data_IF_405006965130
#
_entry.id   IF_405006965130
#
_cell.length_a   1.000
_cell.length_b   1.000
_cell.length_c   1.000
_cell.angle_alpha   90.00
_cell.angle_beta   90.00
_cell.angle_gamma   90.00
#
_symmetry.space_group_name_H-M   'P 1'
#
loop_
_entity.id
_entity.type
_entity.pdbx_description
1 polymer ?
#
# COMPACT_ATOMS: atom_id res chain seq x y z
N UNK A 1 20.99 3.84 -7.98
CA UNK A 1 20.39 2.40 -8.19
C UNK A 1 19.25 2.29 -7.34
N UNK A 2 18.28 1.81 -7.65
CA UNK A 2 16.57 1.78 -7.10
C UNK A 2 16.93 0.44 -5.86
N UNK A 3 16.79 1.04 -4.77
CA UNK A 3 16.93 -0.14 -3.16
C UNK A 3 15.53 0.29 -3.42
N UNK A 4 14.85 -1.44 -3.78
CA UNK A 4 13.86 -1.80 -3.83
C UNK A 4 13.51 -2.75 -2.44
N UNK A 5 13.63 -2.23 -1.24
CA UNK A 5 12.87 -2.83 -0.34
C UNK A 5 11.92 -3.07 -0.39
N UNK A 6 11.70 -4.36 -0.06
CA UNK A 6 10.21 -5.35 -0.37
C UNK A 6 9.32 -5.15 0.53
N UNK A 7 10.02 -4.30 1.88
CA UNK A 7 9.44 -4.63 3.18
C UNK A 7 9.30 -2.44 3.66
N UNK A 8 9.55 -1.65 3.19
CA UNK A 8 10.20 0.02 3.59
C UNK A 8 8.54 0.66 3.54
N UNK A 9 7.47 0.17 3.48
CA UNK A 9 6.34 0.68 3.86
C UNK A 9 5.88 0.14 5.07
N UNK A 10 5.38 -1.39 5.35
CA UNK A 10 5.42 -1.90 6.44
C UNK A 10 6.29 -1.52 7.21
N UNK A 11 7.91 -1.72 7.43
CA UNK A 11 8.40 -2.01 8.18
C UNK A 11 8.35 -0.53 9.24
N UNK A 12 7.26 0.67 8.60
CA UNK A 12 7.35 2.09 9.64
C UNK A 12 6.01 1.97 10.58
N UNK A 13 5.07 0.92 10.02
CA UNK A 13 3.69 0.78 11.00
C UNK A 13 3.99 -0.71 11.87
N UNK A 14 4.79 -1.13 12.05
CA UNK A 14 4.74 -2.95 11.90
C UNK A 14 5.85 -3.01 13.12
N UNK A 15 6.47 -1.85 14.01
CA UNK A 15 7.53 -2.37 15.25
C UNK A 15 6.87 -3.39 16.12
N UNK A 16 5.83 -3.79 16.22
CA UNK A 16 5.21 -4.69 17.07
C UNK A 16 4.27 -5.93 16.38
N UNK A 17 4.07 -5.49 14.67
CA UNK A 17 3.68 -6.31 14.02
C UNK A 17 4.92 -7.80 13.03
N UNK A 18 5.22 -8.25 13.63
CA UNK A 18 5.88 -9.77 12.95
C UNK A 18 6.27 -9.19 11.66
N UNK A 19 7.39 -8.26 11.37
CA UNK A 19 8.03 -8.77 10.13
C UNK A 19 9.12 -9.34 10.66
N UNK A 20 9.02 -10.95 10.55
CA UNK A 20 9.71 -11.87 10.58
C UNK A 20 10.85 -12.21 9.43
N UNK A 21 10.31 -11.31 8.29
CA UNK A 21 11.40 -11.84 7.04
C UNK A 21 11.62 -10.17 6.34
N UNK A 22 12.56 -9.89 5.89
CA UNK A 22 12.74 -8.85 4.96
C UNK A 22 13.64 -9.98 3.76
N UNK A 23 14.16 -9.23 2.48
CA UNK A 23 14.58 -9.02 1.16
C UNK A 23 15.25 -7.83 0.80
N UNK A 24 16.45 -7.69 0.71
CA UNK A 24 17.46 -7.02 -0.54
C UNK A 24 17.58 -7.43 -1.31
N UNK A 25 17.17 -6.74 -2.18
CA UNK A 25 17.97 -7.20 -4.06
C UNK A 25 18.22 -6.53 -4.50
N UNK A 26 19.41 -7.00 -4.65
CA UNK A 26 20.71 -5.82 -5.27
C UNK A 26 21.45 -6.65 -6.60
N UNK A 27 21.93 -5.65 -7.41
CA UNK A 27 22.57 -6.39 -8.92
C UNK A 27 23.92 -6.43 -8.54
N UNK A 28 24.79 -5.56 -7.40
CA UNK A 28 26.62 -5.43 -7.87
C UNK A 28 26.62 -6.32 -7.03
N UNK A 29 27.60 -6.98 -7.44
CA UNK A 29 27.84 -8.77 -6.97
C UNK A 29 28.85 -8.44 -5.79
N UNK A 30 29.83 -7.35 -5.44
CA UNK A 30 30.41 -7.16 -4.27
C UNK A 30 29.95 -6.35 -3.03
N UNK A 31 28.64 -5.76 -3.15
CA UNK A 31 27.99 -5.18 -2.02
C UNK A 31 26.78 -6.99 -2.14
N UNK A 32 26.53 -7.49 -2.68
CA UNK A 32 26.20 -9.14 -2.63
C UNK A 32 26.98 -9.58 -1.28
N UNK A 33 28.02 -10.02 -1.24
CA UNK A 33 29.10 -10.55 -0.83
C UNK A 33 28.94 -9.96 0.69
N UNK A 34 29.04 -8.49 0.68
CA UNK A 34 28.95 -7.88 1.83
C UNK A 34 27.84 -8.09 2.38
N UNK A 35 26.70 -8.52 2.35
CA UNK A 35 25.37 -8.67 2.79
C UNK A 35 25.53 -9.78 3.45
N UNK A 36 25.70 -10.57 2.32
CA UNK A 36 25.95 -12.05 2.72
C UNK A 36 26.98 -12.61 4.14
N UNK A 37 27.89 -11.45 4.31
CA UNK A 37 28.59 -11.79 5.22
C UNK A 37 27.90 -11.33 6.44
N UNK A 38 27.49 -9.75 6.30
CA UNK A 38 26.32 -9.44 7.66
C UNK A 38 25.80 -10.37 7.91
N UNK A 39 24.59 -11.05 7.06
CA UNK A 39 23.74 -11.85 7.16
C UNK A 39 24.08 -13.33 7.78
N UNK A 40 25.43 -13.71 7.62
CA UNK A 40 25.85 -14.88 8.25
C UNK A 40 26.64 -14.96 10.04
N UNK A 41 27.15 -13.19 9.80
CA UNK A 41 27.93 -13.25 11.29
C UNK A 41 26.92 -12.32 12.18
N UNK A 42 25.75 -11.47 11.54
CA UNK A 42 24.76 -11.36 12.47
C UNK A 42 23.41 -12.31 12.65
N UNK A 43 23.48 -13.92 12.46
CA UNK A 43 22.64 -14.87 12.37
C UNK A 43 21.37 -13.83 11.58
N UNK A 44 20.88 -13.17 11.13
CA UNK A 44 19.72 -12.26 10.18
C UNK A 44 18.96 -12.92 9.44
N UNK A 45 18.99 -14.36 9.88
CA UNK A 45 18.66 -15.60 9.00
C UNK A 45 16.87 -15.96 9.58
N UNK A 46 15.62 -16.22 8.11
CA UNK A 46 14.54 -16.54 8.21
C UNK A 46 14.37 -18.04 9.19
N UNK A 47 13.33 -17.95 10.01
CA UNK A 47 12.82 -19.34 10.94
C UNK A 47 13.05 -20.65 9.61
N UNK A 48 12.92 -21.83 9.56
CA UNK A 48 12.20 -22.42 8.74
C UNK A 48 10.42 -21.96 7.95
N UNK A 49 9.60 -22.24 9.23
CA UNK A 49 8.26 -21.91 8.91
C UNK A 49 7.84 -20.69 8.47
N UNK A 50 9.17 -19.37 8.74
CA UNK A 50 8.97 -18.15 7.58
C UNK A 50 9.33 -18.44 6.69
N UNK A 51 10.61 -19.38 6.31
CA UNK A 51 11.30 -19.72 4.82
C UNK A 51 10.21 -20.63 4.08
N UNK A 52 9.02 -21.64 4.67
CA UNK A 52 8.46 -21.95 3.75
C UNK A 52 6.81 -21.51 3.53
N UNK A 53 6.38 -20.90 4.54
CA UNK A 53 5.22 -19.85 4.70
C UNK A 53 5.82 -18.56 3.18
N UNK A 54 6.87 -17.84 2.80
CA UNK A 54 7.44 -17.59 2.19
C UNK A 54 7.33 -17.94 0.84
N UNK A 55 8.47 -19.00 0.51
CA UNK A 55 8.10 -19.88 -0.54
C UNK A 55 6.90 -20.47 -0.88
N UNK A 56 6.04 -20.67 -0.17
CA UNK A 56 4.49 -21.00 -0.66
C UNK A 56 3.80 -19.89 -0.78
N UNK A 57 4.36 -18.75 -0.89
CA UNK A 57 3.65 -17.25 -1.12
C UNK A 57 4.17 -16.81 -2.20
N UNK A 58 5.42 -16.65 -2.35
CA UNK A 58 6.40 -16.32 -3.76
C UNK A 58 5.33 -17.25 -5.25
N UNK A 59 4.77 -18.58 -4.91
CA UNK A 59 4.55 -19.15 -6.25
C UNK A 59 3.68 -18.55 -6.74
N UNK A 60 2.62 -17.92 -6.22
CA UNK A 60 1.30 -17.13 -6.37
C UNK A 60 1.14 -15.82 -6.74
N UNK A 61 2.72 -15.21 -6.51
CA UNK A 61 3.02 -13.68 -6.19
C UNK A 61 2.56 -13.28 -7.27
N UNK A 62 3.12 -13.62 -8.75
CA UNK A 62 2.29 -13.26 -10.03
C UNK A 62 0.89 -12.83 -10.33
N UNK A 63 0.19 -14.00 -10.04
CA UNK A 63 -1.34 -13.82 -10.00
C UNK A 63 -2.26 -12.59 -8.86
N UNK A 64 -1.66 -12.88 -7.98
CA UNK A 64 -1.99 -11.71 -6.79
C UNK A 64 -2.13 -10.23 -7.33
N UNK A 65 -0.17 -10.52 -7.91
CA UNK A 65 -0.19 -9.05 -8.65
C UNK A 65 -0.89 -8.52 -9.43
N UNK A 66 -1.50 -9.39 -10.76
CA UNK A 66 -2.21 -9.04 -11.74
C UNK A 66 -3.69 -8.63 -11.28
N UNK A 67 -4.43 -9.31 -10.71
CA UNK A 67 -5.96 -9.05 -10.16
C UNK A 67 -5.74 -7.61 -8.70
N UNK A 68 -4.42 -7.69 -7.66
CA UNK A 68 -4.15 -6.46 -7.64
C UNK A 68 -4.45 -5.23 -8.34
N UNK A 69 -3.54 -5.25 -9.51
CA UNK A 69 -3.12 -3.86 -10.71
C UNK A 69 -4.61 -3.96 -10.79
N UNK A 70 -5.47 -4.92 -11.70
CA UNK A 70 -6.50 -4.60 -12.22
C UNK A 70 -7.73 -3.89 -11.33
N UNK A 71 -8.06 -4.56 -9.61
CA UNK A 71 -8.61 -4.05 -9.14
C UNK A 71 -8.00 -2.66 -8.80
N UNK A 72 -7.66 -2.16 -8.53
CA UNK A 72 -7.00 -1.22 -8.83
C UNK A 72 -7.28 -0.11 -9.67
N UNK A 73 -7.05 -0.49 -10.95
CA UNK A 73 -7.42 -0.19 -11.60
C UNK A 73 -8.98 0.55 -11.71
N UNK A 74 -9.94 -0.44 -11.92
CA UNK A 74 -11.30 0.12 -11.90
C UNK A 74 -11.82 0.31 -10.51
N UNK A 75 -11.44 0.80 -9.00
CA UNK A 75 -11.12 1.30 -8.20
C UNK A 75 -11.07 3.17 -8.50
N UNK A 76 -9.94 2.95 -8.95
CA UNK A 76 -9.24 4.44 -9.82
C UNK A 76 -10.48 5.28 -10.53
N UNK A 77 -10.54 4.57 -11.76
CA UNK A 77 -11.91 4.87 -12.60
C UNK A 77 -13.20 5.00 -12.14
N UNK A 78 -13.36 4.47 -10.85
CA UNK A 78 -14.44 4.79 -10.04
C UNK A 78 -14.55 6.29 -9.33
N UNK A 79 -13.24 6.01 -8.79
CA UNK A 79 -12.91 7.54 -8.07
C UNK A 79 -12.92 8.68 -8.46
N UNK A 80 -12.24 8.15 -9.76
CA UNK A 80 -12.09 9.28 -10.89
C UNK A 80 -13.08 10.34 -11.45
N UNK A 81 -13.93 9.53 -11.27
CA UNK A 81 -15.31 10.70 -11.55
C UNK A 81 -16.33 10.55 -10.06
N UNK A 82 -16.03 10.45 -9.62
CA UNK A 82 -16.71 10.71 -8.21
C UNK A 82 -16.59 12.37 -7.43
N UNK A 83 -17.83 12.61 -7.43
CA UNK A 83 -17.92 13.96 -6.98
C UNK A 83 -17.34 14.61 -5.59
N UNK A 84 -17.45 13.75 -4.46
CA UNK A 84 -16.30 13.90 -3.24
C UNK A 84 -14.95 13.22 -3.36
N UNK A 85 -14.64 13.18 -4.27
CA UNK A 85 -12.95 13.02 -4.87
C UNK A 85 -12.77 14.17 -4.79
N UNK A 86 -11.20 14.82 -4.26
CA UNK A 86 -10.87 15.91 -4.75
C UNK A 86 -9.44 15.94 -5.41
N UNK A 87 -8.52 15.02 -4.87
CA UNK A 87 -7.53 14.49 -5.27
C UNK A 87 -7.00 12.46 -5.09
N UNK A 88 -6.74 12.05 -6.42
CA UNK A 88 -6.53 11.12 -6.62
C UNK A 88 -4.95 10.58 -6.49
N UNK A 89 -4.19 9.63 -5.89
CA UNK A 89 -2.56 9.91 -6.34
C UNK A 89 -2.64 8.00 -6.35
N UNK A 90 -2.28 7.44 -7.80
CA UNK A 90 -2.01 6.26 -8.47
C UNK A 90 -1.05 6.28 -9.42
N UNK A 91 -0.11 5.66 -9.44
CA UNK A 91 1.05 5.59 -10.19
C UNK A 91 0.72 5.62 -11.64
N UNK A 92 -0.35 4.88 -11.95
CA UNK A 92 -1.14 4.74 -13.00
C UNK A 92 -1.35 5.79 -14.24
N UNK A 93 -2.06 7.07 -13.52
CA UNK A 93 -2.82 8.14 -13.48
C UNK A 93 -1.69 9.13 -14.19
N UNK A 94 -1.97 9.66 -15.88
CA UNK A 94 -1.45 10.29 -16.35
C UNK A 94 -0.54 11.36 -15.39
N UNK A 95 -1.44 11.91 -14.92
CA UNK A 95 -1.31 13.36 -13.47
C UNK A 95 -0.66 12.75 -12.58
N UNK A 96 -0.17 12.00 -12.09
CA UNK A 96 0.89 11.16 -11.25
C UNK A 96 1.97 11.86 -11.26
N UNK A 97 2.71 12.78 -10.74
CA UNK A 97 4.62 13.28 -10.99
C UNK A 97 5.29 12.20 -11.19
N UNK A 98 5.21 11.17 -10.88
CA UNK A 98 6.14 9.91 -11.14
C UNK A 98 5.43 8.83 -12.65
N UNK A 99 4.47 9.03 -12.94
CA UNK A 99 3.71 7.98 -13.97
C UNK A 99 5.02 7.41 -14.92
N UNK A 100 5.51 8.78 -15.24
CA UNK A 100 6.59 8.52 -16.50
C UNK A 100 7.35 7.28 -16.17
N UNK A 101 8.11 7.65 -14.99
CA UNK A 101 9.10 6.42 -14.63
C UNK A 101 8.32 5.35 -13.90
N UNK A 102 7.25 5.20 -13.24
CA UNK A 102 6.67 4.07 -12.92
C UNK A 102 6.45 3.17 -14.02
N UNK A 103 6.18 3.99 -15.19
CA UNK A 103 5.61 3.12 -16.24
C UNK A 103 6.72 2.54 -17.31
N UNK A 104 8.25 3.06 -17.01
CA UNK A 104 9.19 2.70 -17.19
C UNK A 104 10.05 1.55 -16.28
N UNK A 105 9.59 1.17 -14.88
CA UNK A 105 10.14 0.33 -14.30
C UNK A 105 9.33 -0.88 -13.89
N UNK A 106 7.57 -0.59 -14.02
CA UNK A 106 6.95 -1.34 -13.30
C UNK A 106 6.19 -2.05 -14.71
N UNK A 107 5.45 -3.16 -14.36
CA UNK A 107 4.96 -4.27 -15.22
C UNK A 107 3.11 -3.70 -15.29
N UNK A 108 2.77 -3.12 -13.93
CA UNK A 108 1.55 -2.97 -13.54
C UNK A 108 1.87 -1.90 -12.36
N UNK A 109 0.86 -0.93 -11.84
CA UNK A 109 0.70 -0.07 -10.99
C UNK A 109 0.68 0.09 -9.56
N UNK A 110 0.26 -1.43 -9.69
CA UNK A 110 0.32 -2.25 -8.36
C UNK A 110 -1.28 -1.81 -7.73
N UNK A 111 -1.67 -2.37 -6.09
CA UNK A 111 -2.81 -2.07 -5.48
C UNK A 111 -2.84 -1.15 -4.80
N UNK A 112 -2.28 -0.16 -4.56
CA UNK A 112 -2.20 0.87 -3.59
C UNK A 112 -2.38 2.38 -4.29
N UNK A 113 -3.84 2.75 -3.43
CA UNK A 113 -4.48 3.88 -4.06
C UNK A 113 -4.93 4.60 -2.84
N UNK A 114 -4.47 6.21 -3.32
CA UNK A 114 -5.01 7.02 -2.43
C UNK A 114 -5.47 7.96 -2.49
N UNK A 115 -6.66 8.77 -1.82
CA UNK A 115 -7.31 9.92 -2.45
C UNK A 115 -7.74 10.73 -1.14
N UNK A 116 -8.11 11.97 -1.63
CA UNK A 116 -8.55 12.90 -0.82
C UNK A 116 -9.75 13.43 -1.15
N UNK A 117 -10.68 13.65 0.19
CA UNK A 117 -12.36 14.15 0.21
C UNK A 117 -12.02 15.97 -0.19
N UNK A 118 -13.59 16.02 -1.01
CA UNK A 118 -13.77 17.26 -0.75
C UNK A 118 -13.90 17.80 0.44
N UNK A 119 -14.31 17.75 1.18
CA UNK A 119 -14.89 17.98 2.87
C UNK A 119 -13.55 18.43 3.64
N UNK A 120 -12.78 17.45 2.71
CA UNK A 120 -11.50 18.46 3.84
C UNK A 120 -10.90 17.78 4.95
N UNK A 121 -12.30 17.39 5.73
CA UNK A 121 -11.80 17.45 7.23
C UNK A 121 -12.06 15.40 7.90
N UNK A 122 -11.38 15.59 8.92
CA UNK A 122 -10.99 14.10 9.89
C UNK A 122 -12.27 13.50 9.78
N UNK A 123 -13.67 14.58 10.38
CA UNK A 123 -14.82 14.19 10.44
C UNK A 123 -15.30 13.31 8.93
N UNK A 124 -15.44 13.69 8.19
CA UNK A 124 -16.01 12.95 6.83
C UNK A 124 -15.19 12.00 6.64
N UNK A 125 -13.75 11.87 6.66
CA UNK A 125 -13.15 10.25 6.46
C UNK A 125 -13.37 9.41 7.80
N UNK A 126 -13.65 9.41 8.90
CA UNK A 126 -14.08 8.77 9.47
C UNK A 126 -15.39 7.95 9.57
N UNK A 127 -16.51 9.27 9.04
CA UNK A 127 -17.57 9.12 8.62
C UNK A 127 -17.80 7.95 7.41
N UNK A 128 -16.73 7.86 6.11
CA UNK A 128 -16.44 7.13 5.09
C UNK A 128 -15.99 5.81 5.73
N UNK A 129 -14.73 6.11 6.51
CA UNK A 129 -14.40 4.61 6.74
C UNK A 129 -14.81 3.80 7.51
N UNK A 130 -15.98 4.01 8.49
CA UNK A 130 -16.81 3.42 9.32
C UNK A 130 -17.71 3.22 8.25
N UNK A 131 -18.49 3.02 7.19
CA UNK A 131 -19.13 2.59 6.63
C UNK A 131 -18.82 1.23 5.84
N UNK A 132 -17.50 0.94 5.49
CA UNK A 132 -16.79 0.22 5.20
C UNK A 132 -17.43 -1.41 5.37
N UNK A 133 -17.97 -2.35 4.38
CA UNK A 133 -18.04 -3.30 4.54
C UNK A 133 -17.43 -4.78 4.40
N UNK A 134 -16.46 -4.31 3.58
CA UNK A 134 -15.60 -5.33 2.43
C UNK A 134 -14.48 -4.80 2.94
N UNK A 135 -13.86 -3.71 2.39
CA UNK A 135 -12.90 -2.66 3.22
C UNK A 135 -12.69 -2.56 4.92
N UNK A 136 -11.42 -3.57 5.06
CA UNK A 136 -11.15 -3.52 6.55
C UNK A 136 -10.08 -2.47 6.92
N UNK A 137 -11.33 -1.65 8.05
CA UNK A 137 -9.92 -0.63 8.24
C UNK A 137 -9.30 -0.75 9.39
N UNK A 138 -7.55 -0.89 8.51
CA UNK A 138 -6.27 -1.12 9.84
C UNK A 138 -4.99 -0.58 9.04
N UNK A 139 -4.10 -0.93 9.89
CA UNK A 139 -3.19 0.14 8.97
C UNK A 139 -2.09 -0.91 8.06
N UNK A 140 -2.16 -2.08 8.50
CA UNK A 140 -1.67 -2.95 7.67
C UNK A 140 -1.98 -2.93 5.74
N UNK A 141 -0.73 -3.55 4.83
CA UNK A 141 -1.12 -3.61 3.94
C UNK A 141 -0.37 -4.41 2.68
N UNK A 142 -1.49 -4.55 1.43
CA UNK A 142 -0.30 -5.32 0.63
C UNK A 142 -0.85 -7.06 0.72
N UNK A 143 -1.83 -6.95 1.91
CA UNK A 143 -2.85 -8.53 1.84
C UNK A 143 -3.06 -8.62 0.54
N UNK A 144 -4.05 -10.28 0.43
CA UNK A 144 -5.21 -10.62 -0.69
C UNK A 144 -6.48 -9.91 0.14
N UNK A 145 -6.70 -9.87 1.14
CA UNK A 145 -7.42 -9.09 1.56
C UNK A 145 -7.47 -7.14 1.50
N UNK A 146 -8.61 -6.64 1.09
CA UNK A 146 -8.59 -4.77 1.00
C UNK A 146 -8.77 -4.40 2.28
N UNK A 147 -8.42 -3.49 2.33
CA UNK A 147 -7.95 -2.27 4.07
C UNK A 147 -8.05 -1.00 3.37
N UNK A 148 -8.44 -0.41 4.07
CA UNK A 148 -8.53 0.73 4.48
C UNK A 148 -7.65 1.76 5.54
N UNK A 149 -6.98 2.15 5.34
CA UNK A 149 -6.32 3.35 6.22
C UNK A 149 -6.23 4.98 5.96
N UNK A 150 -6.79 5.51 7.07
CA UNK A 150 -6.47 7.06 7.80
C UNK A 150 -5.14 7.39 7.84
N UNK A 151 -4.68 8.01 7.02
CA UNK A 151 -2.94 7.82 7.49
C UNK A 151 -2.38 8.79 9.01
N UNK A 152 -3.48 9.95 8.73
CA UNK A 152 -3.67 11.05 9.93
C UNK A 152 -3.60 10.73 11.13
N UNK A 153 -4.75 10.02 11.79
CA UNK A 153 -4.85 9.23 13.01
C UNK A 153 -4.10 8.22 12.99
N UNK A 154 -4.05 7.23 12.28
CA UNK A 154 -3.54 5.91 12.07
C UNK A 154 -1.70 5.66 12.27
N UNK A 155 -1.37 5.64 11.17
CA UNK A 155 0.02 5.50 10.88
C UNK A 155 0.91 7.06 11.54
N UNK A 156 0.49 7.73 11.00
CA UNK A 156 0.99 9.18 11.54
C UNK A 156 0.59 9.80 12.37
N UNK A 157 0.17 8.93 13.67
CA UNK A 157 -0.70 10.48 14.43
C UNK A 157 0.35 10.73 15.72
N UNK A 158 1.20 9.92 15.51
CA UNK A 158 2.48 10.95 16.75
C UNK A 158 2.86 11.59 15.98
N UNK A 159 2.83 12.15 14.85
CA UNK A 159 3.19 13.39 14.12
C UNK A 159 2.26 14.37 14.09
N UNK A 160 3.14 15.87 14.34
CA UNK A 160 2.98 17.31 14.40
C UNK A 160 1.91 17.67 13.26
N UNK A 161 1.17 17.58 13.18
CA UNK A 161 0.14 18.19 11.87
C UNK A 161 0.53 18.93 11.13
N UNK A 162 1.15 20.13 11.52
CA UNK A 162 2.30 20.72 10.12
C UNK A 162 3.22 19.80 9.60
N UNK A 163 4.41 18.87 10.66
CA UNK A 163 5.35 18.10 9.64
C UNK A 163 4.33 17.36 8.55
N UNK A 164 3.22 16.36 9.10
CA UNK A 164 2.92 15.75 8.30
C UNK A 164 1.96 15.93 6.76
N UNK A 165 1.24 16.88 6.96
CA UNK A 165 0.75 18.43 5.75
C UNK A 165 2.16 18.19 4.86
N UNK A 166 3.18 18.59 5.41
CA UNK A 166 4.51 19.08 4.37
C UNK A 166 4.78 17.75 3.64
N UNK A 167 4.30 16.63 4.09
CA UNK A 167 4.78 15.28 3.27
C UNK A 167 3.47 14.95 2.56
N UNK A 168 2.04 15.29 2.81
CA UNK A 168 1.22 15.10 1.87
C UNK A 168 0.30 14.52 2.74
N UNK A 169 0.60 14.13 4.02
CA UNK A 169 -0.15 13.65 4.67
C UNK A 169 -1.72 13.91 5.86
N UNK A 170 -2.30 14.85 4.96
CA UNK A 170 -3.78 15.61 5.12
C UNK A 170 -4.85 14.79 6.10
N UNK A 171 -5.59 15.52 6.34
CA UNK A 171 -6.66 14.96 7.40
C UNK A 171 -7.96 14.29 6.44
N UNK A 172 -7.98 14.78 5.11
CA UNK A 172 -8.87 14.43 4.42
C UNK A 172 -8.30 13.37 3.42
N UNK A 173 -7.07 12.43 3.79
CA UNK A 173 -6.40 11.85 3.02
C UNK A 173 -7.13 9.66 3.50
N UNK A 174 -7.57 9.05 2.44
CA UNK A 174 -7.95 7.88 3.12
C UNK A 174 -6.68 6.94 2.02
N UNK A 175 -5.91 6.13 2.17
CA UNK A 175 -5.21 4.89 1.66
C UNK A 175 -5.98 3.29 1.67
N UNK A 176 -6.20 3.02 0.54
CA UNK A 176 -6.22 1.99 0.18
C UNK A 176 -5.38 0.98 -0.55
N UNK A 177 -5.22 0.05 0.82
CA UNK A 177 -4.60 -1.18 -0.02
C UNK A 177 -5.62 -2.39 -0.71
N UNK A 178 -5.83 -2.30 -1.96
CA UNK A 178 -6.73 -2.80 -3.15
C UNK A 178 -6.36 -4.56 -2.82
N UNK A 179 -7.37 -4.99 -2.20
CA UNK A 179 -7.20 -6.65 -2.62
C UNK A 179 -7.32 -7.56 -3.71
N UNK A 180 -7.70 -8.83 -3.70
CA UNK A 180 -8.26 -9.60 -4.43
C UNK A 180 -9.50 -10.30 -5.15
N UNK A 181 -10.46 -9.30 -4.15
CA UNK A 181 -12.12 -9.73 -4.45
C UNK A 181 -12.56 -9.02 -5.29
N UNK A 182 -13.93 -9.41 -5.47
CA UNK A 182 -14.31 -9.25 -6.49
C UNK A 182 -14.25 -7.55 -7.03
N UNK A 183 -14.09 -7.06 -8.11
CA UNK A 183 -13.86 -5.60 -7.99
C UNK A 183 -15.40 -4.57 -7.56
N UNK A 184 -16.18 -5.52 -8.22
CA UNK A 184 -17.67 -4.96 -8.35
C UNK A 184 -18.04 -5.24 -6.98
N UNK A 185 -17.89 -5.87 -5.72
CA UNK A 185 -18.43 -6.18 -4.75
C UNK A 185 -17.04 -4.51 -3.84
N UNK A 186 -16.12 -4.72 -4.40
CA UNK A 186 -14.75 -3.61 -3.97
C UNK A 186 -15.95 -1.96 -3.85
N UNK A 187 -15.99 -1.50 -5.47
CA UNK A 187 -16.65 -0.87 -5.61
C UNK A 187 -18.28 -0.61 -5.39
N UNK A 188 -18.57 -1.21 -5.20
CA UNK A 188 -20.57 -1.37 -4.06
C UNK A 188 -19.81 -1.12 -2.72
N UNK A 189 -18.90 -1.52 -2.40
CA UNK A 189 -18.68 -0.95 -0.65
C UNK A 189 -18.20 0.95 -0.93
N UNK A 190 -17.44 0.96 -2.04
CA UNK A 190 -16.71 2.22 -1.82
C UNK A 190 -17.91 3.13 -1.88
N UNK A 191 -18.90 2.84 -3.04
CA UNK A 191 -20.14 3.50 -3.64
C UNK A 191 -20.64 4.40 -2.42
N UNK A 192 -21.30 2.59 -1.61
CA UNK A 192 -21.92 2.98 -0.40
C UNK A 192 -21.61 3.53 0.83
N UNK A 193 -20.26 4.02 0.81
CA UNK A 193 -19.38 4.78 2.34
C UNK A 193 -19.12 6.32 1.70
N UNK A 194 -19.10 6.45 0.64
CA UNK A 194 -18.37 7.41 0.23
C UNK A 194 -20.02 8.42 -0.33
N UNK A 195 -20.75 8.04 -0.65
CA UNK A 195 -22.54 8.35 -0.60
C UNK A 195 -22.87 8.34 1.05
#
# INVERSE_FOLDING_TARGET
PPRSTLSSSSAASDVYKRQILGALIVKDDQLAEKLYFLQNASGAICGPMDSFLTLRGIKTLHVRMERHCFNAEKIVNFLANHERVDKLYWPGIPTHPNHKLAKSQMSGFGGMVSFTTKDGDFKSVQEITSKFKVFTLAESLGGVESLANHPASMTHASIPKELREKTGVVDSLIRLSVGIEDHEDLILDLKQAIN
#
